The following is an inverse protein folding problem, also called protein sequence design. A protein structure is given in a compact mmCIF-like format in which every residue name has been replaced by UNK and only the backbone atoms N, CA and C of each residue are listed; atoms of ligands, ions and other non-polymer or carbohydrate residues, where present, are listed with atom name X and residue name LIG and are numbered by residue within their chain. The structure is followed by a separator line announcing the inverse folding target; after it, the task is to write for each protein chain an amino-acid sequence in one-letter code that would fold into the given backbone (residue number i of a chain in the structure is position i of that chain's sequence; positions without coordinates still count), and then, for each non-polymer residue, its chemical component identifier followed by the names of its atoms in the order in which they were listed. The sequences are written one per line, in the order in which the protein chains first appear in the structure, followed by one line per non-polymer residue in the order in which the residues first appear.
data_IF_500259568968
#
_entry.id   IF_500259568968
#
_cell.length_a   1.000
_cell.length_b   1.000
_cell.length_c   1.000
_cell.angle_alpha   90.00
_cell.angle_beta   90.00
_cell.angle_gamma   90.00
#
_symmetry.space_group_name_H-M   'P 1'
#
loop_
_entity.id
_entity.type
_entity.pdbx_description
1 polymer ?
#
# COMPACT_ATOMS: atom_id res chain seq x y z
N UNK A 1 18.05 -26.42 -25.23
CA UNK A 1 17.05 -25.24 -25.82
C UNK A 1 16.16 -24.38 -24.94
N UNK A 2 15.10 -25.20 -24.66
CA UNK A 2 14.38 -24.38 -23.93
C UNK A 2 14.53 -24.00 -22.36
N UNK A 3 15.36 -24.71 -21.81
CA UNK A 3 16.19 -23.98 -20.31
C UNK A 3 17.12 -22.86 -21.15
N UNK A 4 17.23 -22.68 -22.20
CA UNK A 4 18.51 -21.33 -22.15
C UNK A 4 17.56 -20.54 -22.69
N UNK A 5 16.51 -20.66 -23.46
CA UNK A 5 15.30 -19.68 -23.48
C UNK A 5 15.22 -18.99 -22.35
N UNK A 6 14.03 -20.16 -21.16
CA UNK A 6 14.11 -19.26 -19.94
C UNK A 6 14.96 -19.06 -19.16
N UNK A 7 15.97 -18.97 -18.97
CA UNK A 7 17.34 -18.80 -18.30
C UNK A 7 17.58 -17.22 -18.59
N UNK A 8 17.09 -16.83 -20.13
CA UNK A 8 17.70 -15.33 -20.54
C UNK A 8 16.54 -14.78 -20.40
N UNK A 9 14.81 -15.01 -20.35
CA UNK A 9 14.41 -14.38 -20.23
C UNK A 9 14.15 -14.00 -18.93
N UNK A 10 14.29 -14.92 -17.75
CA UNK A 10 14.19 -14.39 -15.84
C UNK A 10 15.73 -13.61 -16.23
N UNK A 11 16.56 -13.48 -16.88
CA UNK A 11 17.94 -12.50 -16.81
C UNK A 11 17.06 -11.30 -16.75
N UNK A 12 16.49 -11.14 -18.12
CA UNK A 12 15.54 -10.01 -18.17
C UNK A 12 14.98 -8.94 -16.95
N UNK A 13 14.52 -9.54 -15.77
CA UNK A 13 13.95 -9.55 -14.66
C UNK A 13 14.26 -9.48 -13.53
N UNK A 14 15.45 -8.90 -13.23
CA UNK A 14 16.15 -8.60 -11.68
C UNK A 14 15.18 -9.12 -10.41
N UNK A 15 15.17 -9.60 -9.61
CA UNK A 15 14.08 -9.65 -8.65
C UNK A 15 14.13 -8.77 -7.91
N UNK A 16 15.52 -8.06 -7.72
CA UNK A 16 15.49 -6.80 -6.72
C UNK A 16 14.64 -5.34 -7.87
N UNK A 17 14.46 -5.87 -9.18
CA UNK A 17 13.78 -4.67 -10.40
C UNK A 17 12.59 -5.20 -9.79
N UNK A 18 12.04 -6.41 -9.80
CA UNK A 18 10.88 -6.86 -9.61
C UNK A 18 9.67 -6.18 -8.07
N UNK A 19 10.95 -6.68 -7.17
CA UNK A 19 10.62 -5.83 -5.99
C UNK A 19 10.56 -4.26 -5.82
N UNK A 20 11.08 -3.29 -6.62
CA UNK A 20 11.13 -2.41 -6.41
C UNK A 20 9.71 -1.75 -7.16
N UNK A 21 9.21 -2.27 -8.58
CA UNK A 21 8.26 -2.21 -9.48
C UNK A 21 6.82 -2.66 -8.37
N UNK A 22 6.79 -3.60 -7.94
CA UNK A 22 6.06 -4.09 -6.74
C UNK A 22 5.43 -2.83 -5.59
N UNK A 23 6.86 -2.45 -5.17
CA UNK A 23 6.76 -1.23 -4.16
C UNK A 23 6.09 0.20 -4.63
N UNK A 24 6.30 -0.24 -5.80
CA UNK A 24 6.06 1.70 -6.51
C UNK A 24 4.59 1.35 -6.96
N UNK A 25 4.23 0.10 -7.62
CA UNK A 25 2.91 -0.16 -8.30
C UNK A 25 1.69 -0.56 -7.38
N UNK A 26 2.35 -1.18 -5.98
CA UNK A 26 1.40 -0.80 -4.94
C UNK A 26 1.52 0.39 -4.18
N UNK A 27 2.53 1.32 -4.14
CA UNK A 27 2.22 2.69 -3.43
C UNK A 27 1.48 3.76 -3.73
N UNK A 28 1.75 3.90 -5.66
CA UNK A 28 0.89 5.14 -6.58
C UNK A 28 -0.76 4.96 -6.05
N UNK A 29 -1.35 4.28 -5.84
CA UNK A 29 -2.81 4.51 -5.62
C UNK A 29 -3.24 4.66 -4.47
N UNK A 30 -2.89 4.68 -3.29
CA UNK A 30 -2.54 5.07 -2.23
C UNK A 30 -2.70 6.39 -2.12
N UNK A 31 -0.82 6.79 -2.57
CA UNK A 31 -0.45 7.80 -2.42
C UNK A 31 -1.40 9.06 -3.28
N UNK A 32 -1.76 8.90 -4.46
CA UNK A 32 -2.60 9.65 -5.36
C UNK A 32 -4.09 9.61 -4.52
N UNK A 33 -4.20 8.95 -4.00
CA UNK A 33 -5.85 8.88 -3.20
C UNK A 33 -5.38 9.55 -1.90
N UNK A 34 -4.34 9.56 -1.01
CA UNK A 34 -3.98 10.48 0.15
C UNK A 34 -4.13 11.86 -0.10
N UNK A 35 -3.10 11.93 -0.77
CA UNK A 35 -2.76 13.62 -1.45
C UNK A 35 -4.12 14.01 -1.96
N UNK A 36 -5.01 13.77 -2.28
CA UNK A 36 -6.20 13.94 -2.72
C UNK A 36 -7.22 14.80 -1.38
N UNK A 37 -6.95 14.33 -0.51
CA UNK A 37 -7.50 14.48 0.72
C UNK A 37 -7.40 15.77 1.53
N UNK A 38 -6.09 16.44 1.31
CA UNK A 38 -5.86 17.89 2.32
C UNK A 38 -6.11 19.07 1.51
N UNK A 39 -6.59 20.01 2.05
CA UNK A 39 -6.70 21.41 2.04
C UNK A 39 -5.43 22.23 2.51
N UNK A 40 -4.95 22.01 3.03
CA UNK A 40 -3.57 22.38 3.98
C UNK A 40 -2.97 21.45 4.79
N UNK A 41 -2.12 22.01 5.63
CA UNK A 41 -0.75 21.27 6.76
C UNK A 41 -2.32 20.55 7.54
N UNK A 42 -2.00 19.03 7.84
CA UNK A 42 -2.95 18.31 8.64
C UNK A 42 -4.64 18.90 8.67
N UNK A 43 -4.91 19.55 7.03
CA UNK A 43 -6.15 19.86 7.16
C UNK A 43 -6.89 19.06 6.07
N UNK A 44 -7.74 18.10 6.57
CA UNK A 44 -8.40 17.61 5.61
C UNK A 44 -9.81 18.37 5.05
N UNK A 45 -10.02 18.03 3.68
CA UNK A 45 -10.79 18.53 2.85
C UNK A 45 -12.64 18.38 2.88
N UNK A 46 -13.45 18.58 2.82
CA UNK A 46 -15.38 18.47 3.70
C UNK A 46 -15.07 17.21 2.89
N UNK A 47 -14.58 17.14 1.06
CA UNK A 47 -14.85 15.97 0.60
C UNK A 47 -14.86 14.68 1.24
N UNK A 48 -13.11 14.51 1.89
CA UNK A 48 -13.15 13.47 2.39
C UNK A 48 -13.56 13.06 3.58
N UNK A 49 -14.05 14.04 4.49
CA UNK A 49 -15.32 13.90 5.63
C UNK A 49 -16.30 13.21 4.99
N UNK A 50 -16.75 14.12 3.76
CA UNK A 50 -18.01 13.50 3.41
C UNK A 50 -18.05 11.90 3.26
N UNK A 51 -17.07 12.03 2.55
CA UNK A 51 -17.23 10.40 2.15
C UNK A 51 -16.76 9.29 3.02
N UNK A 52 -16.36 9.80 4.44
CA UNK A 52 -16.41 8.24 5.58
C UNK A 52 -18.06 8.88 6.50
N UNK A 53 -18.43 9.63 6.05
CA UNK A 53 -20.05 10.00 6.86
C UNK A 53 -21.26 9.31 6.16
N UNK A 54 -21.20 9.82 4.74
CA UNK A 54 -22.12 9.33 3.97
C UNK A 54 -22.16 8.21 2.98
N UNK A 55 -20.89 8.33 1.92
CA UNK A 55 -20.88 7.61 1.24
C UNK A 55 -20.21 6.17 1.02
N UNK A 56 -19.09 6.34 1.92
CA UNK A 56 -18.39 5.17 2.57
C UNK A 56 -19.07 3.93 3.22
N UNK A 57 -19.61 3.24 3.00
CA UNK A 57 -20.24 1.91 4.42
C UNK A 57 -19.57 0.57 4.29
N UNK A 58 -19.28 0.06 5.41
CA UNK A 58 -18.60 -1.35 5.47
C UNK A 58 -19.61 -2.30 5.08
N UNK A 59 -19.06 -3.25 4.40
CA UNK A 59 -20.11 -3.83 4.09
C UNK A 59 -20.20 -5.51 4.43
N UNK A 60 -21.01 -5.85 5.78
CA UNK A 60 -20.40 -6.94 6.54
C UNK A 60 -21.60 -7.81 6.58
N UNK A 61 -21.99 -9.14 7.15
CA UNK A 61 -22.94 -9.88 7.37
C UNK A 61 -23.63 -9.28 8.40
N UNK A 62 -24.88 -9.10 7.44
CA UNK A 62 -25.75 -7.85 8.79
C UNK A 62 -26.24 -6.85 7.94
N UNK A 63 -25.48 -6.11 7.00
CA UNK A 63 -26.02 -4.33 6.12
C UNK A 63 -24.49 -3.87 6.18
N UNK A 64 -24.97 -2.72 5.36
CA UNK A 64 -23.83 -2.00 5.19
C UNK A 64 -24.17 -1.24 6.75
N UNK A 65 -22.66 -0.56 7.02
CA UNK A 65 -22.32 0.00 8.62
C UNK A 65 -21.77 1.32 8.13
N UNK A 66 -21.99 2.55 8.99
CA UNK A 66 -21.69 3.70 8.81
C UNK A 66 -20.42 3.44 9.52
N UNK A 67 -19.40 4.27 9.58
CA UNK A 67 -18.30 4.36 10.04
C UNK A 67 -17.93 4.68 10.97
N UNK A 68 -17.18 4.47 12.40
CA UNK A 68 -17.36 5.16 13.33
C UNK A 68 -16.47 6.22 13.61
N UNK A 69 -17.08 7.30 14.23
CA UNK A 69 -16.58 8.66 14.06
C UNK A 69 -15.80 8.94 13.06
N UNK A 70 -16.61 9.24 11.51
CA UNK A 70 -16.02 9.38 10.34
C UNK A 70 -14.79 10.14 10.21
N UNK A 71 -15.22 11.43 11.08
CA UNK A 71 -13.53 12.32 10.58
C UNK A 71 -12.45 11.90 11.29
N UNK A 72 -12.14 11.14 12.20
CA UNK A 72 -10.91 10.66 13.02
C UNK A 72 -10.65 9.53 12.10
N UNK A 73 -11.85 9.03 11.58
CA UNK A 73 -10.80 7.40 10.60
C UNK A 73 -10.58 7.90 9.13
N UNK A 74 -11.59 8.91 8.30
CA UNK A 74 -10.93 9.89 7.50
C UNK A 74 -9.44 10.09 7.42
N UNK A 75 -9.18 10.77 8.90
CA UNK A 75 -7.82 11.91 9.14
C UNK A 75 -6.71 10.40 9.16
N UNK A 76 -6.95 9.51 10.18
CA UNK A 76 -6.25 8.75 9.94
C UNK A 76 -5.82 7.77 8.74
N UNK A 77 -6.91 7.52 8.17
CA UNK A 77 -6.50 6.36 6.77
C UNK A 77 -5.77 7.53 5.74
N UNK A 78 -6.46 9.02 5.04
CA UNK A 78 -5.72 10.17 5.04
C UNK A 78 -3.90 10.11 5.31
N UNK A 79 -3.89 9.80 6.65
CA UNK A 79 -1.90 9.93 7.04
C UNK A 79 -1.46 8.64 6.64
N UNK A 80 -2.22 7.72 6.94
CA UNK A 80 -1.90 6.19 6.29
C UNK A 80 -1.57 5.94 4.91
N UNK A 81 -2.58 6.80 3.86
CA UNK A 81 -2.47 6.85 2.40
C UNK A 81 -1.45 7.72 1.81
N UNK A 82 -0.42 8.46 2.58
CA UNK A 82 1.02 9.31 2.50
C UNK A 82 1.80 8.79 3.24
N UNK A 83 1.72 8.18 4.54
CA UNK A 83 2.88 7.56 5.22
C UNK A 83 3.45 6.56 4.76
N UNK A 84 2.47 5.54 4.52
CA UNK A 84 2.86 3.80 4.57
C UNK A 84 3.81 3.94 3.07
N UNK A 85 2.79 4.32 1.89
CA UNK A 85 3.17 4.30 0.06
C UNK A 85 4.54 4.98 0.41
N UNK A 86 4.86 6.10 1.74
CA UNK A 86 6.68 7.08 0.98
C UNK A 86 7.45 5.80 1.98
N UNK A 87 7.26 5.21 2.92
CA UNK A 87 7.72 4.41 4.15
C UNK A 87 8.09 3.18 2.89
N UNK A 88 7.06 2.25 2.07
CA UNK A 88 7.21 1.02 0.85
C UNK A 88 8.09 2.14 -0.21
N UNK A 89 8.03 3.00 -0.69
CA UNK A 89 8.87 3.39 -1.82
C UNK A 89 10.54 3.11 -1.26
N UNK A 90 10.50 4.34 0.07
CA UNK A 90 11.95 4.49 0.39
C UNK A 90 12.31 3.00 0.96
N UNK A 91 11.79 1.77 1.14
CA UNK A 91 11.99 0.56 1.50
C UNK A 91 12.95 0.68 3.33
N UNK A 92 11.57 1.63 3.99
CA UNK A 92 11.51 1.73 5.13
C UNK A 92 10.81 0.94 5.47
N UNK A 93 11.22 -0.05 6.55
CA UNK A 93 10.19 -0.77 7.47
C UNK A 93 9.43 -1.63 6.41
N UNK A 94 9.61 -1.97 5.72
CA UNK A 94 8.94 -2.69 4.51
C UNK A 94 7.79 -3.34 4.65
N UNK A 95 8.20 -4.32 5.24
CA UNK A 95 7.00 -5.33 5.73
C UNK A 95 5.85 -4.69 6.58
N UNK A 96 6.22 -4.02 7.23
CA UNK A 96 5.32 -3.15 8.33
C UNK A 96 4.55 -2.75 7.59
N UNK A 97 5.31 -1.56 6.59
CA UNK A 97 4.74 -0.57 6.04
C UNK A 97 3.55 -1.23 5.01
N UNK A 98 3.70 -2.67 4.10
CA UNK A 98 3.04 -3.82 3.00
C UNK A 98 2.00 -4.30 3.82
N UNK A 99 2.57 -4.78 4.88
CA UNK A 99 1.36 -5.15 5.79
C UNK A 99 -0.10 -4.36 6.22
N UNK A 100 0.63 -2.83 6.42
CA UNK A 100 -0.93 -1.91 6.60
C UNK A 100 -1.22 -1.81 5.48
N UNK A 101 -0.78 -1.61 4.57
CA UNK A 101 -1.33 -1.38 3.33
C UNK A 101 -2.80 -2.68 2.23
N UNK A 102 -1.93 -3.87 3.17
CA UNK A 102 -2.76 -4.88 2.98
C UNK A 102 -3.76 -4.84 4.13
N UNK A 103 -3.87 -4.23 4.99
CA UNK A 103 -4.95 -3.88 5.73
C UNK A 103 -5.88 -3.12 5.93
N UNK A 104 -5.53 -1.81 4.83
CA UNK A 104 -6.50 -1.12 4.26
C UNK A 104 -6.88 -1.92 3.04
N UNK A 105 -5.97 -2.51 2.22
CA UNK A 105 -6.64 -3.02 0.73
C UNK A 105 -8.14 -3.69 1.31
N UNK A 106 -7.88 -4.35 2.50
CA UNK A 106 -8.91 -5.39 2.63
C UNK A 106 -10.13 -4.31 3.53
N UNK A 107 -9.84 -3.41 4.22
CA UNK A 107 -10.94 -2.42 4.56
C UNK A 107 -11.66 -1.64 2.87
N UNK A 108 -11.00 -1.32 2.15
CA UNK A 108 -11.21 -1.33 1.05
C UNK A 108 -12.09 -1.66 0.12
N UNK A 109 -11.69 -3.40 0.34
CA UNK A 109 -12.79 -4.36 -0.48
C UNK A 109 -13.88 -4.23 0.66
N UNK A 110 -14.34 -4.05 1.84
CA UNK A 110 -15.53 -4.35 2.22
C UNK A 110 -16.20 -3.38 2.04
N UNK A 111 -15.78 -2.28 1.93
CA UNK A 111 -16.07 -0.92 1.68
C UNK A 111 -16.56 -0.45 0.23
N UNK A 112 -15.81 -1.47 -0.88
CA UNK A 112 -16.19 -0.94 -2.28
C UNK A 112 -16.12 -2.80 -2.86
N UNK A 113 -17.40 -3.30 -2.64
CA UNK A 113 -16.63 -5.05 -2.76
C UNK A 113 -17.08 -4.93 -4.66
N UNK A 114 -17.43 -3.83 -5.54
CA UNK A 114 -17.24 -4.34 -6.75
C UNK A 114 -15.96 -3.96 -7.26
N UNK A 115 -15.12 -3.57 -6.49
CA UNK A 115 -13.84 -3.28 -7.11
C UNK A 115 -12.70 -4.42 -6.72
N UNK A 116 -13.21 -5.58 -6.07
CA UNK A 116 -12.68 -6.68 -6.23
C UNK A 116 -11.74 -7.21 -7.08
N UNK A 117 -11.66 -6.73 -8.27
CA UNK A 117 -10.20 -7.05 -9.54
C UNK A 117 -9.00 -6.27 -9.51
N UNK A 118 -9.66 -4.83 -8.73
CA UNK A 118 -7.86 -4.08 -8.42
C UNK A 118 -7.67 -3.83 -7.26
N UNK A 119 -8.45 -4.39 -6.41
CA UNK A 119 -8.34 -4.70 -4.86
C UNK A 119 -7.24 -5.78 -4.90
N UNK A 120 -7.61 -7.11 -5.33
CA UNK A 120 -6.82 -8.45 -5.56
C UNK A 120 -5.10 -7.80 -6.36
N UNK A 121 -5.48 -7.24 -7.18
CA UNK A 121 -3.77 -6.91 -7.71
C UNK A 121 -3.11 -6.01 -6.66
N UNK A 122 -3.71 -5.09 -5.58
CA UNK A 122 -2.98 -4.28 -4.80
C UNK A 122 -2.61 -5.40 -3.36
N UNK A 123 -3.42 -6.32 -3.24
CA UNK A 123 -3.32 -7.78 -1.89
C UNK A 123 -2.37 -8.27 -2.83
N UNK A 124 -2.54 -8.64 -4.03
CA UNK A 124 -1.29 -9.61 -4.20
C UNK A 124 -0.03 -9.00 -4.17
N UNK A 125 0.57 -7.60 -4.45
CA UNK A 125 1.61 -6.86 -4.75
C UNK A 125 1.89 -6.77 -2.83
N UNK A 126 1.04 -6.65 -2.43
CA UNK A 126 1.53 -6.36 -0.69
C UNK A 126 2.24 -7.73 -0.53
N UNK A 127 1.31 -8.74 -0.54
CA UNK A 127 1.56 -10.20 -0.57
C UNK A 127 3.05 -10.62 -1.01
N UNK A 128 3.07 -9.91 -1.98
CA UNK A 128 4.23 -10.39 -2.61
C UNK A 128 5.49 -9.59 -1.79
N UNK A 129 5.64 -8.17 -1.81
CA UNK A 129 6.78 -7.30 -1.11
C UNK A 129 6.66 -7.99 0.28
N UNK A 130 4.86 -8.55 1.24
CA UNK A 130 5.37 -9.11 2.96
C UNK A 130 6.35 -10.55 2.88
N UNK A 131 6.23 -11.36 1.63
CA UNK A 131 6.74 -12.47 1.23
C UNK A 131 8.51 -12.18 0.95
N UNK A 132 8.89 -11.43 0.05
CA UNK A 132 10.26 -10.90 -0.78
C UNK A 132 10.86 -10.09 -0.02
N UNK A 133 10.38 -9.57 0.75
CA UNK A 133 10.90 -8.08 1.45
C UNK A 133 11.50 -7.02 0.36
N UNK A 134 12.04 -6.20 1.18
CA UNK A 134 12.19 -4.84 0.60
C UNK A 134 13.34 -4.89 -0.60
N UNK A 135 13.93 -5.74 -0.88
CA UNK A 135 15.02 -6.36 -1.99
C UNK A 135 16.26 -5.22 -1.58
N UNK A 136 17.42 -5.25 -2.05
CA UNK A 136 18.65 -4.90 -2.58
C UNK A 136 18.63 -3.42 -2.51
N UNK A 137 17.23 -2.93 -3.11
CA UNK A 137 17.39 -1.18 -3.26
C UNK A 137 16.29 -0.72 -2.37
N UNK A 138 16.34 -1.06 -1.68
CA UNK A 138 16.04 -0.86 -0.31
C UNK A 138 16.80 0.01 1.23
N UNK A 139 16.14 1.43 1.90
CA UNK A 139 17.01 1.87 2.83
C UNK A 139 17.41 0.95 4.07
N UNK A 140 15.97 -0.27 4.35
CA UNK A 140 16.53 -1.28 5.59
C UNK A 140 17.98 -1.47 5.39
N UNK A 141 17.98 -1.95 4.39
CA UNK A 141 19.60 -3.10 3.93
C UNK A 141 20.77 -2.12 4.24
N UNK A 142 20.88 -1.02 3.94
CA UNK A 142 21.87 0.55 4.02
C UNK A 142 21.97 0.42 5.58
N UNK A 143 20.86 0.68 6.59
CA UNK A 143 20.73 0.84 7.83
C UNK A 143 20.92 -0.27 8.44
N UNK A 144 21.07 -1.57 7.84
CA UNK A 144 21.15 -3.04 8.91
C UNK A 144 22.68 -2.96 8.37
N UNK A 145 23.21 -2.86 7.30
CA UNK A 145 24.71 -2.95 7.25
C UNK A 145 25.73 -2.00 7.32
N UNK A 146 24.93 -0.99 8.12
CA UNK A 146 25.73 0.11 8.99
C UNK A 146 26.55 0.06 9.88
N UNK A 147 25.62 -1.08 10.49
CA UNK A 147 25.96 -1.44 11.97
C UNK A 147 26.67 -2.49 12.45
N UNK A 148 27.13 -2.95 11.89
CA UNK A 148 28.68 -3.63 11.55
C UNK A 148 29.86 -3.40 11.18
N UNK A 149 29.97 -1.82 11.57
CA UNK A 149 31.53 -0.92 11.77
C UNK A 149 31.38 -0.19 13.36
N UNK A 150 31.58 -0.84 14.15
CA UNK A 150 32.07 -0.27 15.53
C UNK A 150 32.91 -1.38 16.40
#
# INVERSE_FOLDING_TARGET
MLGQIDGRIAAMAPVSLAQLALRFGLAVPFWRSGMSKWDGFLQLNDVAILLFTSELKLHLPGGPYDFPAPAVLAFVVACAEILLPALLVLGLATRVAALGLLAMTIVIQLTVPDGWPIHLTWAAMALAVITWGAGRLSLDRWLVSGSGKA
#
